data_IF_123999754512
#
_entry.id   IF_123999754512
#
_cell.length_a   1.000
_cell.length_b   1.000
_cell.length_c   1.000
_cell.angle_alpha   90.00
_cell.angle_beta   90.00
_cell.angle_gamma   90.00
#
_symmetry.space_group_name_H-M   'P 1'
#
loop_
_entity.id
_entity.type
_entity.pdbx_description
1 polymer ?
#
# COMPACT_ATOMS: atom_id res chain seq x y z
N UNK A 1 43.28 14.50 -54.42
CA UNK A 1 42.05 13.69 -53.66
C UNK A 1 41.50 15.12 -52.90
N UNK A 2 40.29 14.70 -53.57
CA UNK A 2 38.87 15.84 -52.91
C UNK A 2 38.46 14.94 -51.90
N UNK A 3 38.14 15.30 -50.54
CA UNK A 3 37.55 14.19 -49.20
C UNK A 3 36.16 15.23 -49.06
N UNK A 4 35.19 14.33 -49.82
CA UNK A 4 33.64 14.59 -49.64
C UNK A 4 33.54 14.82 -48.18
N UNK A 5 33.23 15.75 -47.71
CA UNK A 5 32.46 15.90 -46.14
C UNK A 5 30.95 15.21 -46.06
N UNK A 6 30.89 14.68 -45.98
CA UNK A 6 28.61 14.04 -45.48
C UNK A 6 28.72 14.46 -44.13
N UNK A 7 27.79 15.55 -44.40
CA UNK A 7 27.47 16.45 -43.19
C UNK A 7 26.23 15.36 -42.56
N UNK A 8 25.99 14.70 -42.01
CA UNK A 8 25.07 13.79 -40.77
C UNK A 8 23.98 15.00 -40.75
N UNK A 9 22.63 14.89 -40.76
CA UNK A 9 21.52 15.65 -40.51
C UNK A 9 21.15 14.71 -39.80
N UNK A 10 21.16 15.34 -38.15
CA UNK A 10 20.74 14.95 -37.12
C UNK A 10 18.88 15.23 -37.22
N UNK A 11 18.21 14.17 -37.62
CA UNK A 11 17.07 14.41 -37.19
C UNK A 11 16.66 14.87 -35.43
N UNK A 12 16.26 15.99 -35.02
CA UNK A 12 15.85 15.88 -34.31
C UNK A 12 14.60 15.69 -33.81
N UNK A 13 14.02 14.36 -33.26
CA UNK A 13 12.94 13.92 -32.98
C UNK A 13 12.51 15.28 -31.72
N UNK A 14 11.42 15.91 -32.63
CA UNK A 14 10.49 16.48 -31.45
C UNK A 14 9.62 15.52 -30.76
N UNK A 15 9.63 15.38 -29.15
CA UNK A 15 8.93 14.93 -28.39
C UNK A 15 7.67 16.00 -28.13
N UNK A 16 6.37 15.50 -28.77
CA UNK A 16 5.23 16.63 -28.51
C UNK A 16 5.47 16.58 -26.79
N UNK A 17 6.39 17.47 -26.33
CA UNK A 17 5.24 18.14 -25.25
C UNK A 17 3.60 18.54 -25.26
N UNK A 18 2.60 18.10 -24.98
CA UNK A 18 1.53 18.12 -24.85
C UNK A 18 1.46 19.47 -24.50
N UNK A 19 1.22 20.59 -25.32
CA UNK A 19 0.84 22.20 -24.74
C UNK A 19 -0.55 22.45 -24.31
N UNK A 20 -0.67 21.72 -23.35
CA UNK A 20 -2.14 21.70 -22.21
C UNK A 20 -1.06 22.72 -20.79
N UNK A 21 -2.42 23.35 -20.22
CA UNK A 21 -1.86 23.62 -18.98
C UNK A 21 -2.81 23.00 -17.81
N UNK A 22 -1.31 22.59 -16.78
CA UNK A 22 -1.92 22.08 -15.61
C UNK A 22 -3.14 21.97 -15.03
N UNK A 23 -4.07 22.74 -15.58
CA UNK A 23 -5.80 23.39 -14.67
C UNK A 23 -6.05 22.45 -16.38
N UNK A 24 -6.27 21.77 -17.37
CA UNK A 24 -6.55 21.25 -18.51
C UNK A 24 -7.31 20.21 -17.96
N UNK A 25 -8.30 19.45 -18.38
CA UNK A 25 -8.76 18.40 -17.94
C UNK A 25 -8.32 17.07 -19.04
N UNK A 26 -6.90 16.19 -18.32
CA UNK A 26 -6.45 15.41 -19.55
C UNK A 26 -5.76 14.45 -18.42
N UNK A 27 -5.58 13.62 -19.78
CA UNK A 27 -5.22 11.52 -18.68
C UNK A 27 -3.54 12.25 -18.24
N UNK A 28 -3.46 12.73 -18.63
CA UNK A 28 -1.90 13.37 -17.74
C UNK A 28 -1.62 13.95 -16.48
N UNK A 29 -3.00 14.93 -17.06
CA UNK A 29 -2.57 16.01 -15.64
C UNK A 29 -3.01 15.10 -14.23
N UNK A 30 -3.98 13.99 -14.42
CA UNK A 30 -4.91 13.33 -13.88
C UNK A 30 -3.85 12.44 -13.37
N UNK A 31 -3.33 11.78 -14.25
CA UNK A 31 -2.20 10.43 -13.77
C UNK A 31 -0.90 11.17 -12.77
N UNK A 32 -0.76 12.62 -13.03
CA UNK A 32 0.28 13.26 -12.54
C UNK A 32 -0.56 13.46 -10.78
N UNK A 33 -1.34 14.04 -10.69
CA UNK A 33 -2.25 14.43 -9.64
C UNK A 33 -2.49 12.67 -8.76
N UNK A 34 -2.77 11.71 -9.57
CA UNK A 34 -3.29 10.46 -8.93
C UNK A 34 -1.54 9.82 -8.58
N UNK A 35 -0.82 10.13 -8.80
CA UNK A 35 0.43 9.68 -8.68
C UNK A 35 1.44 9.73 -7.86
N UNK A 36 1.04 12.24 -7.35
CA UNK A 36 1.66 12.75 -6.12
C UNK A 36 0.62 12.40 -5.10
N UNK A 37 -0.47 11.71 -5.33
CA UNK A 37 -0.80 11.16 -4.17
C UNK A 37 -0.36 10.07 -3.92
N UNK A 38 -0.21 8.99 -4.46
CA UNK A 38 0.59 7.61 -4.51
C UNK A 38 1.73 7.94 -4.05
N UNK A 39 2.87 8.49 -4.18
CA UNK A 39 3.83 9.23 -3.99
C UNK A 39 3.55 9.38 -1.98
N UNK A 40 2.81 10.15 -1.54
CA UNK A 40 2.65 9.89 -0.56
C UNK A 40 2.45 9.28 0.87
N UNK A 41 1.63 7.89 0.05
CA UNK A 41 0.63 7.37 0.51
C UNK A 41 1.26 5.79 0.39
N UNK A 42 1.33 4.79 1.20
CA UNK A 42 1.98 3.47 1.06
C UNK A 42 0.63 2.36 1.53
N UNK A 43 0.81 1.51 0.81
CA UNK A 43 -0.50 0.72 1.31
C UNK A 43 0.25 -0.29 1.68
N UNK A 44 -0.89 -0.21 3.14
CA UNK A 44 -0.93 -1.14 3.89
C UNK A 44 -1.03 -2.65 3.88
N UNK A 45 -0.92 -3.71 4.43
CA UNK A 45 -0.85 -4.97 4.53
C UNK A 45 -2.09 -4.91 5.35
N UNK A 46 -3.37 -5.53 4.67
CA UNK A 46 -4.71 -5.58 5.63
C UNK A 46 -5.27 -7.11 6.43
N UNK A 47 -5.13 -7.02 7.18
CA UNK A 47 -5.48 -7.83 8.38
C UNK A 47 -6.88 -8.21 8.08
N UNK A 48 -7.53 -9.37 8.01
CA UNK A 48 -8.52 -10.19 7.91
C UNK A 48 -9.09 -10.39 9.11
N UNK A 49 -10.27 -10.04 9.00
CA UNK A 49 -11.31 -10.62 10.58
C UNK A 49 -10.63 -11.30 11.51
N UNK A 50 -10.75 -12.61 11.23
CA UNK A 50 -9.98 -13.50 12.01
C UNK A 50 -8.38 -13.21 12.68
N UNK A 51 -7.85 -12.50 11.59
CA UNK A 51 -6.66 -12.32 12.00
C UNK A 51 -6.08 -11.43 12.84
N UNK A 52 -6.85 -10.91 13.66
CA UNK A 52 -6.67 -9.97 14.49
C UNK A 52 -7.74 -10.32 15.82
N UNK A 53 -8.60 -11.82 15.60
CA UNK A 53 -9.16 -12.18 16.84
C UNK A 53 -8.21 -12.37 18.13
N UNK A 54 -8.38 -12.27 19.42
CA UNK A 54 -7.91 -12.80 20.88
C UNK A 54 -6.56 -11.60 20.10
N UNK A 55 -6.17 -11.08 19.67
CA UNK A 55 -4.64 -9.99 19.48
C UNK A 55 -5.18 -8.87 20.67
N UNK A 56 -4.05 -8.77 21.29
CA UNK A 56 -4.04 -7.87 22.44
C UNK A 56 -3.05 -7.03 22.31
N UNK A 57 -3.16 -5.18 22.03
CA UNK A 57 -1.69 -4.25 21.74
C UNK A 57 -1.69 -3.94 23.15
N UNK A 58 -0.41 -3.03 22.60
CA UNK A 58 -0.04 -1.88 23.53
C UNK A 58 -0.62 -0.96 22.93
N UNK A 59 -1.29 0.45 23.43
CA UNK A 59 -1.92 1.62 23.44
C UNK A 59 -1.79 2.29 22.29
N UNK A 60 0.01 1.80 21.81
CA UNK A 60 0.60 2.20 20.71
C UNK A 60 1.27 1.44 19.73
N UNK A 61 0.55 0.31 19.56
CA UNK A 61 0.91 -1.27 18.50
C UNK A 61 1.73 -2.18 19.06
N UNK A 62 2.49 -2.44 18.61
CA UNK A 62 3.76 -3.66 18.80
C UNK A 62 4.50 -3.33 20.36
N UNK A 63 4.34 -4.44 21.04
CA UNK A 63 4.41 -5.53 21.12
C UNK A 63 2.85 -5.72 20.97
N UNK A 64 2.69 -6.69 20.16
CA UNK A 64 0.91 -7.36 20.88
C UNK A 64 1.30 -9.12 20.64
N UNK A 65 0.11 -9.27 21.67
CA UNK A 65 0.01 -10.67 22.22
C UNK A 65 -1.37 -11.42 21.64
N UNK A 66 -0.93 -12.92 20.79
CA UNK A 66 -2.01 -13.26 20.07
C UNK A 66 -2.28 -14.09 21.39
N UNK A 67 -3.24 -14.17 21.71
CA UNK A 67 -3.57 -15.32 22.83
C UNK A 67 -3.66 -16.75 21.92
N UNK A 68 -3.59 -18.23 22.43
CA UNK A 68 -3.43 -19.14 22.20
C UNK A 68 -4.74 -19.60 21.72
N UNK A 69 -5.81 -19.39 22.39
CA UNK A 69 -7.49 -19.04 22.10
C UNK A 69 -8.04 -18.23 21.88
N UNK A 70 -8.80 -17.76 20.75
CA UNK A 70 -9.70 -16.67 20.42
C UNK A 70 -11.16 -16.09 21.84
N UNK A 71 -11.76 -15.27 21.29
CA UNK A 71 -12.60 -15.22 22.65
C UNK A 71 -13.95 -16.46 22.60
N UNK A 72 -14.06 -16.80 21.54
CA UNK A 72 -14.47 -18.28 21.18
C UNK A 72 -14.15 -19.28 22.09
N UNK A 73 -13.39 -19.26 22.44
CA UNK A 73 -12.43 -20.11 22.94
C UNK A 73 -11.83 -21.57 22.56
N UNK A 74 -11.95 -21.24 20.88
CA UNK A 74 -11.23 -21.96 19.86
C UNK A 74 -9.62 -21.55 19.82
N UNK A 75 -8.92 -22.41 19.17
CA UNK A 75 -7.72 -22.27 18.83
C UNK A 75 -7.38 -20.54 17.76
N UNK A 76 -6.46 -20.25 17.88
CA UNK A 76 -6.41 -18.84 17.55
C UNK A 76 -5.56 -19.11 16.01
N UNK A 77 -6.17 -19.79 15.50
CA UNK A 77 -4.88 -20.16 13.94
C UNK A 77 -4.75 -19.21 12.99
N UNK A 78 -5.57 -18.56 12.81
CA UNK A 78 -5.87 -17.66 11.83
C UNK A 78 -4.90 -16.02 12.14
N UNK A 79 -4.88 -15.86 13.54
CA UNK A 79 -3.83 -14.82 13.91
C UNK A 79 -2.57 -14.94 14.09
N UNK A 80 -2.42 -16.87 14.30
CA UNK A 80 -1.29 -16.89 14.98
C UNK A 80 -0.70 -17.38 13.79
N UNK A 81 -1.25 -17.63 12.30
CA UNK A 81 -0.50 -18.10 11.40
C UNK A 81 0.06 -16.72 10.27
N UNK A 82 -0.96 -15.76 10.77
CA UNK A 82 -0.47 -14.29 10.32
C UNK A 82 0.39 -13.72 11.05
N UNK A 83 0.64 -13.39 12.08
CA UNK A 83 2.10 -12.84 12.78
C UNK A 83 3.33 -13.65 12.90
N UNK A 84 3.52 -15.23 13.05
CA UNK A 84 3.98 -16.53 13.05
C UNK A 84 4.54 -15.86 11.41
N UNK A 85 3.93 -15.92 10.34
CA UNK A 85 4.79 -15.93 8.98
C UNK A 85 5.41 -14.34 8.95
N UNK A 86 4.84 -12.89 9.48
CA UNK A 86 5.86 -12.26 9.20
C UNK A 86 6.53 -12.19 10.45
N UNK A 87 6.75 -12.98 11.83
CA UNK A 87 8.02 -13.10 12.46
C UNK A 87 9.29 -13.99 11.55
N UNK A 88 8.92 -15.14 10.73
CA UNK A 88 9.48 -15.60 10.11
C UNK A 88 9.60 -15.16 8.83
N UNK A 89 8.94 -14.04 8.19
CA UNK A 89 9.88 -13.14 7.41
C UNK A 89 10.54 -11.80 8.07
N UNK A 90 11.11 -12.10 9.52
CA UNK A 90 11.88 -11.00 10.35
C UNK A 90 11.16 -9.71 10.23
N UNK A 91 10.64 -9.20 10.08
CA UNK A 91 9.49 -8.06 11.09
C UNK A 91 9.24 -8.49 11.94
N UNK A 92 8.86 -9.39 12.79
CA UNK A 92 8.62 -9.77 14.09
C UNK A 92 9.87 -10.78 14.77
N UNK A 93 9.65 -10.36 16.29
CA UNK A 93 10.07 -11.41 16.70
C UNK A 93 8.91 -12.04 18.16
N UNK A 94 9.02 -13.45 17.94
CA UNK A 94 7.96 -14.08 18.50
C UNK A 94 8.56 -15.25 19.70
N UNK A 95 8.10 -14.29 21.18
CA UNK A 95 8.03 -15.05 22.18
C UNK A 95 6.83 -15.58 23.26
N UNK A 96 6.88 -17.01 24.04
CA UNK A 96 5.81 -16.69 24.65
C UNK A 96 5.54 -15.84 25.18
N UNK A 97 4.14 -15.63 26.22
CA UNK A 97 3.50 -14.41 26.34
C UNK A 97 2.34 -15.45 27.63
N UNK A 98 2.38 -14.40 28.75
CA UNK A 98 1.34 -14.77 29.39
C UNK A 98 0.48 -13.25 29.48
N UNK A 99 -1.20 -13.60 29.25
CA UNK A 99 -1.58 -12.36 29.61
C UNK A 99 -2.72 -12.79 31.48
N UNK A 100 -2.66 -11.83 32.03
CA UNK A 100 -2.95 -12.06 33.46
C UNK A 100 -4.44 -11.52 33.32
N UNK A 101 -4.68 -12.68 34.41
CA UNK A 101 -6.63 -12.50 34.30
C UNK A 101 -7.02 -12.18 35.57
N UNK A 102 -7.60 -11.89 35.93
CA UNK A 102 -8.48 -12.04 37.22
C UNK A 102 -9.69 -12.44 37.79
N UNK A 103 -9.03 -13.43 38.65
CA UNK A 103 -9.81 -14.84 39.44
C UNK A 103 -9.70 -15.91 38.50
N UNK A 104 -9.02 -15.64 37.50
CA UNK A 104 -8.68 -17.45 36.48
C UNK A 104 -6.99 -17.23 35.78
N UNK A 105 -7.00 -18.50 36.10
CA UNK A 105 -5.51 -18.72 35.51
C UNK A 105 -5.52 -17.79 34.58
N UNK A 106 -3.41 -17.27 34.67
CA UNK A 106 -3.24 -16.26 33.22
C UNK A 106 -3.53 -17.13 31.97
N UNK A 107 -3.79 -16.51 30.59
CA UNK A 107 -3.97 -16.78 29.77
C UNK A 107 -2.64 -16.93 29.25
N UNK A 108 -2.20 -17.94 28.25
CA UNK A 108 -0.94 -18.10 27.05
C UNK A 108 -1.11 -17.46 26.15
N UNK A 109 -0.30 -17.02 25.46
CA UNK A 109 -0.15 -16.51 23.71
C UNK A 109 1.17 -16.30 23.59
N UNK A 110 1.32 -15.70 23.08
CA UNK A 110 2.82 -15.30 22.36
C UNK A 110 2.92 -13.34 22.23
N UNK A 111 3.81 -13.07 22.75
CA UNK A 111 4.13 -11.66 22.06
C UNK A 111 4.89 -11.45 20.78
N UNK A 112 4.72 -10.87 19.99
CA UNK A 112 5.12 -10.66 19.02
C UNK A 112 5.64 -9.07 18.81
N UNK A 113 7.19 -8.93 18.53
CA UNK A 113 7.87 -7.50 18.88
C UNK A 113 8.03 -7.04 17.55
N UNK A 114 8.70 -5.83 17.08
CA UNK A 114 8.86 -5.64 16.22
C UNK A 114 10.14 -5.67 15.93
N UNK A 115 10.95 -6.04 14.86
CA UNK A 115 12.55 -6.17 14.66
C UNK A 115 12.70 -4.85 14.53
N UNK A 116 14.36 -4.61 13.86
CA UNK A 116 14.78 -2.96 13.15
C UNK A 116 14.06 -3.24 11.62
N UNK A 117 13.87 -4.51 11.39
CA UNK A 117 13.36 -4.41 9.66
C UNK A 117 12.03 -4.20 10.03
N UNK A 118 11.30 -4.31 11.04
CA UNK A 118 9.77 -4.49 10.94
C UNK A 118 9.64 -3.02 11.21
N UNK A 119 10.08 -2.14 12.15
CA UNK A 119 9.89 -0.79 12.06
C UNK A 119 9.91 -0.06 10.77
N UNK A 120 11.15 -0.47 9.97
CA UNK A 120 11.20 -0.04 9.32
C UNK A 120 10.32 0.18 7.68
N UNK A 121 10.01 -1.17 8.05
CA UNK A 121 8.52 -1.46 7.00
C UNK A 121 7.59 -1.07 7.40
N UNK A 122 7.20 0.04 8.62
CA UNK A 122 6.12 0.25 9.13
C UNK A 122 5.10 1.38 7.82
N UNK A 123 3.82 1.01 7.98
CA UNK A 123 3.21 2.38 7.00
C UNK A 123 3.65 3.83 7.60
N UNK A 124 3.78 4.10 8.89
CA UNK A 124 4.66 5.02 9.68
C UNK A 124 5.07 4.88 11.20
N UNK A 125 5.60 5.74 11.72
CA UNK A 125 5.85 4.76 13.01
C UNK A 125 4.78 4.94 13.85
N UNK A 126 5.18 3.82 14.89
CA UNK A 126 3.75 3.49 15.91
C UNK A 126 2.69 2.46 15.07
N UNK A 127 2.87 2.84 13.49
CA UNK A 127 2.14 2.03 13.15
C UNK A 127 1.54 0.29 13.42
N UNK A 128 0.47 -0.30 13.05
CA UNK A 128 0.10 -2.15 13.11
C UNK A 128 0.44 -2.53 12.19
N UNK A 129 0.25 -1.73 10.89
CA UNK A 129 0.38 -2.37 9.53
C UNK A 129 1.78 -1.74 8.81
N UNK A 130 2.39 -3.04 7.85
CA UNK A 130 3.50 -2.89 7.74
C UNK A 130 2.79 -2.11 6.23
N UNK A 131 3.87 -1.66 5.30
CA UNK A 131 4.10 -1.18 4.09
C UNK A 131 4.35 -1.99 3.41
N UNK A 132 3.70 -2.71 2.03
CA UNK A 132 3.72 -3.82 1.42
C UNK A 132 4.26 -2.78 -0.36
N UNK A 133 4.51 -1.76 -0.66
CA UNK A 133 4.76 -1.05 -1.59
C UNK A 133 3.62 0.10 -2.00
N UNK A 134 3.72 0.63 -3.05
CA UNK A 134 3.07 2.09 -3.47
C UNK A 134 1.95 1.65 -4.43
N UNK A 135 1.59 2.72 -4.57
CA UNK A 135 0.50 2.39 -5.74
C UNK A 135 0.84 3.09 -6.80
N UNK A 136 1.05 3.02 -8.16
CA UNK A 136 1.17 3.98 -9.31
C UNK A 136 0.32 3.46 -10.30
N UNK A 137 -0.06 4.82 -11.15
CA UNK A 137 -0.70 4.75 -12.17
C UNK A 137 -0.22 4.29 -13.48
N UNK A 138 -0.76 2.62 -14.31
CA UNK A 138 -0.40 2.46 -15.26
C UNK A 138 -0.92 3.39 -16.48
N UNK A 139 -2.66 3.50 -16.27
CA UNK A 139 -2.82 4.56 -17.06
C UNK A 139 -4.50 4.90 -16.48
N UNK A 140 -4.48 6.28 -16.99
CA UNK A 140 -5.75 7.24 -17.02
C UNK A 140 -6.67 6.40 -18.42
N UNK A 141 -7.96 5.76 -17.84
CA UNK A 141 -8.74 4.70 -18.90
C UNK A 141 -9.80 6.19 -19.73
N UNK A 142 -10.36 6.61 -18.83
CA UNK A 142 -11.52 7.49 -19.27
C UNK A 142 -11.58 8.88 -18.19
N UNK A 143 -12.05 9.86 -18.01
CA UNK A 143 -12.69 10.77 -17.34
C UNK A 143 -13.86 11.29 -17.74
N UNK A 144 -14.85 11.99 -16.65
CA UNK A 144 -15.86 12.41 -17.03
C UNK A 144 -15.62 14.59 -17.31
N UNK A 145 -16.18 14.86 -18.25
CA UNK A 145 -16.29 16.19 -18.38
C UNK A 145 -16.34 16.86 -17.35
N UNK A 146 -15.32 17.76 -16.74
CA UNK A 146 -15.38 18.75 -15.87
C UNK A 146 -16.81 19.59 -15.61
N UNK A 147 -16.76 19.52 -14.17
CA UNK A 147 -18.35 20.28 -13.77
C UNK A 147 -18.28 20.90 -12.06
N UNK A 148 -18.86 21.64 -11.69
CA UNK A 148 -19.48 21.93 -10.30
C UNK A 148 -20.10 20.88 -9.89
N UNK A 149 -19.18 20.61 -8.76
CA UNK A 149 -19.79 19.69 -7.37
C UNK A 149 -19.11 20.44 -6.15
N UNK A 150 -20.04 21.07 -5.26
CA UNK A 150 -19.65 21.54 -3.70
C UNK A 150 -18.73 22.56 -3.86
N UNK A 151 -19.40 23.30 -4.68
CA UNK A 151 -18.57 24.67 -5.17
C UNK A 151 -17.31 24.50 -5.88
N UNK A 152 -16.99 23.63 -6.20
CA UNK A 152 -15.70 22.90 -6.98
C UNK A 152 -15.28 22.55 -8.42
N UNK A 153 -14.46 22.62 -8.77
CA UNK A 153 -14.88 22.52 -10.28
C UNK A 153 -14.20 20.68 -10.26
N UNK A 154 -15.07 19.42 -10.38
CA UNK A 154 -14.48 17.96 -10.15
C UNK A 154 -14.44 17.25 -11.24
N UNK A 155 -13.90 16.67 -11.79
CA UNK A 155 -14.09 15.43 -12.49
C UNK A 155 -13.85 13.73 -12.21
N UNK A 156 -14.65 12.59 -12.25
CA UNK A 156 -14.24 11.56 -11.94
C UNK A 156 -13.60 11.00 -13.46
N UNK A 157 -12.37 10.37 -12.65
CA UNK A 157 -11.22 9.56 -13.49
C UNK A 157 -11.11 8.20 -13.39
N UNK A 158 -11.51 7.40 -13.90
CA UNK A 158 -11.49 5.70 -14.52
C UNK A 158 -9.60 5.51 -14.51
N UNK A 159 -8.89 4.74 -13.58
CA UNK A 159 -7.66 4.89 -13.71
C UNK A 159 -7.49 2.88 -13.37
N UNK A 160 -6.39 2.65 -13.87
CA UNK A 160 -5.69 1.17 -13.92
C UNK A 160 -4.57 2.08 -13.07
N UNK A 161 -3.96 0.57 -11.77
CA UNK A 161 -2.85 0.79 -11.28
C UNK A 161 -1.89 -0.52 -10.88
N UNK A 162 -1.10 -0.48 -10.65
CA UNK A 162 -0.05 -1.57 -9.69
C UNK A 162 0.80 -0.91 -8.20
N UNK A 163 0.75 -2.27 -7.89
CA UNK A 163 1.48 -1.73 -6.46
C UNK A 163 3.03 -1.58 -7.01
N UNK A 164 3.79 -0.99 -7.11
CA UNK A 164 5.47 -0.86 -7.17
C UNK A 164 6.03 -1.19 -5.86
N UNK A 165 7.16 -0.99 -5.85
CA UNK A 165 8.42 -1.23 -4.57
C UNK A 165 8.03 -2.45 -3.63
N UNK A 166 7.01 -3.36 -4.09
CA UNK A 166 6.87 -4.46 -3.51
C UNK A 166 8.47 -5.04 -2.58
N UNK A 167 8.27 -4.87 -1.51
CA UNK A 167 9.41 -5.28 -0.60
C UNK A 167 9.64 -6.57 -0.72
N UNK A 168 10.55 -7.49 -0.42
CA UNK A 168 10.53 -8.95 -0.94
C UNK A 168 10.17 -9.74 0.28
N UNK A 169 9.90 -9.32 1.48
CA UNK A 169 8.92 -10.13 2.65
C UNK A 169 7.76 -10.05 2.18
N UNK A 170 6.98 -9.02 1.80
CA UNK A 170 5.76 -8.85 1.21
C UNK A 170 5.22 -10.49 0.00
N UNK A 171 6.30 -10.62 -0.77
CA UNK A 171 6.52 -12.02 -1.29
C UNK A 171 6.68 -13.36 -1.18
N UNK A 172 6.96 -13.87 0.61
CA UNK A 172 7.66 -14.51 1.24
C UNK A 172 6.14 -15.53 0.73
N UNK A 173 6.52 -16.91 1.08
CA UNK A 173 5.23 -18.15 0.14
C UNK A 173 4.58 -18.33 1.96
N UNK A 174 5.73 -18.12 3.15
CA UNK A 174 4.26 -17.81 4.18
C UNK A 174 3.26 -16.60 4.29
N UNK A 175 4.16 -15.86 3.74
CA UNK A 175 3.09 -14.03 4.12
C UNK A 175 2.10 -14.40 3.07
N UNK A 176 2.30 -14.92 1.66
CA UNK A 176 1.30 -14.99 0.88
C UNK A 176 0.41 -15.93 1.06
N UNK A 177 0.03 -17.22 2.03
CA UNK A 177 -0.55 -17.98 2.28
C UNK A 177 -1.26 -17.59 3.15
N UNK A 178 -0.69 -16.60 4.32
CA UNK A 178 -1.01 -16.03 5.56
C UNK A 178 -2.05 -15.22 5.50
N UNK A 179 -1.77 -14.18 4.62
CA UNK A 179 -2.28 -13.18 4.09
C UNK A 179 -2.82 -13.05 2.45
N UNK A 180 -4.14 -14.57 2.27
CA UNK A 180 -5.10 -14.29 1.07
C UNK A 180 -5.12 -12.66 0.14
N UNK A 181 -5.34 -11.84 0.50
CA UNK A 181 -5.67 -10.52 0.38
C UNK A 181 -5.03 -10.06 -0.32
N UNK A 182 -3.44 -9.77 0.09
CA UNK A 182 -2.31 -9.56 -0.41
C UNK A 182 -1.61 -9.56 -1.89
N UNK A 183 -2.11 -11.55 -1.84
CA UNK A 183 -1.99 -11.37 -3.63
C UNK A 183 -3.25 -10.95 -4.50
N UNK A 184 -4.39 -10.59 -4.57
CA UNK A 184 -5.21 -10.28 -4.56
C UNK A 184 -4.70 -8.00 -4.81
N UNK A 185 -4.22 -7.98 -4.14
CA UNK A 185 -3.87 -6.57 -4.16
C UNK A 185 -2.54 -6.22 -4.63
N UNK A 186 -1.66 -7.45 -4.77
CA UNK A 186 -0.62 -7.20 -5.45
C UNK A 186 -0.92 -7.72 -7.27
N UNK A 187 -1.96 -7.83 -7.62
CA UNK A 187 -2.41 -7.96 -9.26
C UNK A 187 -2.10 -7.07 -9.89
N UNK A 188 -1.75 -7.04 -11.46
CA UNK A 188 -1.10 -5.51 -11.43
C UNK A 188 -2.59 -5.30 -12.35
N UNK A 189 -2.43 -3.85 -13.10
CA UNK A 189 -3.29 -3.02 -13.35
C UNK A 189 -5.05 -3.14 -12.85
N UNK A 190 -4.87 -3.74 -11.93
CA UNK A 190 -6.22 -3.10 -10.95
C UNK A 190 -6.83 -1.67 -11.30
N UNK A 191 -8.16 -1.78 -11.31
CA UNK A 191 -9.31 -0.88 -11.86
C UNK A 191 -9.44 0.36 -10.27
N UNK A 192 -9.55 1.60 -10.62
CA UNK A 192 -10.18 2.04 -9.72
C UNK A 192 -10.61 3.35 -10.40
N UNK A 193 -11.26 4.66 -9.60
CA UNK A 193 -12.11 5.31 -9.92
C UNK A 193 -11.84 6.60 -8.71
N UNK A 194 -11.36 7.64 -8.74
CA UNK A 194 -10.72 8.71 -8.56
C UNK A 194 -11.97 9.86 -8.80
N UNK A 195 -11.50 10.69 -7.40
CA UNK A 195 -12.40 11.99 -7.97
C UNK A 195 -11.40 13.07 -8.05
N UNK A 196 -11.34 13.68 -8.70
CA UNK A 196 -10.48 14.97 -9.36
C UNK A 196 -10.94 16.14 -9.21
N UNK A 197 -10.45 17.01 -8.17
CA UNK A 197 -11.06 18.42 -7.83
C UNK A 197 -9.45 19.38 -8.41
N UNK A 198 -10.47 20.80 -9.11
CA UNK A 198 -9.24 21.80 -9.70
C UNK A 198 -8.81 22.95 -8.63
N UNK A 199 -7.32 22.64 -8.74
CA UNK A 199 -6.99 23.50 -7.70
C UNK A 199 -6.16 24.75 -8.47
N UNK A 200 -5.48 25.59 -7.74
CA UNK A 200 -5.01 26.64 -8.08
C UNK A 200 -3.93 26.34 -9.00
N UNK A 201 -2.79 25.28 -8.36
CA UNK A 201 -1.92 25.04 -9.56
C UNK A 201 -1.99 23.59 -10.00
N UNK A 202 -3.31 23.45 -10.32
CA UNK A 202 -3.42 22.14 -10.66
C UNK A 202 -4.68 21.03 -10.66
N UNK A 203 -4.57 19.61 -11.04
CA UNK A 203 -5.82 19.10 -10.59
C UNK A 203 -5.11 18.32 -9.14
N UNK A 204 -5.97 17.61 -8.21
CA UNK A 204 -5.70 17.06 -6.73
C UNK A 204 -6.61 16.05 -6.82
N UNK A 205 -6.09 14.88 -6.13
CA UNK A 205 -7.22 13.97 -5.62
C UNK A 205 -7.05 14.07 -4.06
#
# INVERSE_FOLDING_TARGET
MKVLKLALAILSTAVLAACGSAKDASKSNFEGAINKHFAEDCTPLSFGFGQLTGVKGTDHGYPVIVRDTNYALQPNTAARAAFDALAKAGLLTAKPAQIPSSGHEPETGTAYALTEKGKQSLVRPGSVSFCVGHRRVDEVVQFSEPSDGLGQTMSAATYTYTVVDVPEWANDPAVRAAFPSLNQLLEPHQKAQATMVLMNDGWSM
#
